data_IF_875627306886
#
_entry.id   IF_875627306886
#
_cell.length_a   1.000
_cell.length_b   1.000
_cell.length_c   1.000
_cell.angle_alpha   90.00
_cell.angle_beta   90.00
_cell.angle_gamma   90.00
#
_symmetry.space_group_name_H-M   'P 1'
#
loop_
_entity.id
_entity.type
_entity.pdbx_description
1 polymer ?
#
# COMPACT_ATOMS: atom_id res chain seq x y z
N UNK A 1 -8.11 17.39 1.74
CA UNK A 1 -8.43 15.95 2.31
C UNK A 1 -7.19 15.06 2.74
N UNK A 2 -6.74 14.56 3.80
CA UNK A 2 -6.18 13.69 4.38
C UNK A 2 -6.78 12.44 4.26
N UNK A 3 -6.19 11.32 3.24
CA UNK A 3 -6.11 9.58 3.89
C UNK A 3 -4.82 8.89 4.68
N UNK A 4 -5.51 8.20 5.81
CA UNK A 4 -4.87 7.49 6.00
C UNK A 4 -4.90 6.47 5.96
N UNK A 5 -3.73 5.71 5.42
CA UNK A 5 -3.68 4.01 5.25
C UNK A 5 -2.93 3.43 5.75
N UNK A 6 -3.45 2.20 6.63
CA UNK A 6 -2.39 1.23 7.19
C UNK A 6 -2.62 -0.17 6.76
N UNK A 7 -2.21 -0.98 6.99
CA UNK A 7 -2.16 -2.54 6.66
C UNK A 7 -1.27 -3.67 6.99
N UNK A 8 -1.90 -4.41 7.67
CA UNK A 8 -0.72 -5.42 8.39
C UNK A 8 -1.03 -6.84 8.38
N UNK A 9 0.17 -7.85 8.74
CA UNK A 9 1.57 -7.72 8.48
C UNK A 9 1.94 -6.99 6.93
N UNK A 10 2.93 -6.43 7.61
CA UNK A 10 3.61 -6.46 5.54
C UNK A 10 4.53 -7.59 5.54
N UNK A 11 5.33 -8.25 6.88
CA UNK A 11 6.00 -9.13 6.27
C UNK A 11 5.52 -10.37 6.16
N UNK A 12 5.31 -11.61 5.73
CA UNK A 12 4.66 -12.84 5.82
C UNK A 12 5.60 -12.98 7.06
N UNK A 13 4.52 -14.03 7.79
CA UNK A 13 5.07 -14.95 8.92
C UNK A 13 6.48 -15.59 8.57
N UNK A 14 7.88 -16.27 8.88
CA UNK A 14 8.81 -16.14 8.29
C UNK A 14 9.18 -18.02 8.30
N UNK A 15 7.95 -18.98 8.70
CA UNK A 15 7.75 -20.34 8.17
C UNK A 15 6.72 -20.15 7.23
N UNK A 16 6.37 -19.64 7.12
CA UNK A 16 5.24 -19.46 6.17
C UNK A 16 5.68 -19.28 4.38
N UNK A 17 6.77 -17.98 4.85
CA UNK A 17 7.47 -17.60 3.91
C UNK A 17 8.49 -18.10 3.17
N UNK A 18 9.21 -19.13 4.39
CA UNK A 18 9.80 -20.30 3.61
C UNK A 18 9.63 -21.52 2.99
N UNK A 19 8.46 -21.56 3.14
CA UNK A 19 7.53 -22.41 2.78
C UNK A 19 7.33 -22.40 1.52
N UNK A 20 6.65 -21.09 1.10
CA UNK A 20 6.19 -20.51 -0.17
C UNK A 20 7.51 -20.23 -1.09
N UNK A 21 8.34 -19.63 -0.41
CA UNK A 21 9.58 -19.74 -1.24
C UNK A 21 10.21 -20.67 -1.84
N UNK A 22 10.27 -21.71 -1.08
CA UNK A 22 10.89 -23.17 -1.11
C UNK A 22 10.05 -23.71 -2.19
N UNK A 23 8.49 -23.78 -2.22
CA UNK A 23 7.75 -24.28 -3.04
C UNK A 23 7.85 -23.92 -4.43
N UNK A 24 8.08 -22.43 -4.75
CA UNK A 24 8.41 -21.55 -5.61
C UNK A 24 9.64 -22.41 -6.20
N UNK A 25 10.76 -22.22 -5.39
CA UNK A 25 12.04 -22.51 -5.88
C UNK A 25 11.81 -23.78 -6.61
N UNK A 26 11.54 -25.21 -6.05
CA UNK A 26 11.14 -26.36 -6.19
C UNK A 26 10.17 -26.15 -7.81
N UNK A 27 9.39 -25.70 -7.57
CA UNK A 27 8.39 -25.50 -8.65
C UNK A 27 9.14 -25.10 -10.30
N UNK A 28 9.99 -24.13 -9.86
CA UNK A 28 10.70 -23.76 -11.17
C UNK A 28 12.02 -24.63 -11.36
N UNK A 29 12.13 -25.88 -11.03
CA UNK A 29 13.35 -26.62 -11.28
C UNK A 29 14.20 -26.11 -10.68
N UNK A 30 14.63 -25.15 -9.50
CA UNK A 30 16.01 -24.34 -9.10
C UNK A 30 15.84 -25.33 -7.52
N UNK A 31 17.27 -24.91 -7.04
CA UNK A 31 17.18 -25.84 -5.60
C UNK A 31 16.72 -25.16 -4.41
N UNK A 32 15.94 -25.48 -3.40
CA UNK A 32 15.31 -25.02 -2.09
C UNK A 32 16.18 -24.89 -1.10
N UNK A 33 17.75 -24.82 -1.50
CA UNK A 33 18.63 -24.74 -0.09
C UNK A 33 18.57 -23.67 1.25
N UNK A 34 18.57 -23.28 1.75
CA UNK A 34 18.47 -22.49 2.86
C UNK A 34 19.12 -21.31 2.60
N UNK A 35 20.06 -20.90 2.07
CA UNK A 35 20.55 -20.05 1.01
C UNK A 35 19.86 -19.47 -0.09
N UNK A 36 19.22 -20.12 -0.72
CA UNK A 36 18.57 -19.78 -1.64
C UNK A 36 17.77 -19.25 -1.08
N UNK A 37 16.29 -19.89 -0.21
CA UNK A 37 15.23 -19.11 0.37
C UNK A 37 15.96 -18.14 0.95
N UNK A 38 16.91 -17.77 1.56
CA UNK A 38 17.32 -16.69 2.32
C UNK A 38 17.23 -15.72 1.25
N UNK A 39 17.36 -15.71 0.32
CA UNK A 39 17.62 -14.53 -0.87
C UNK A 39 16.46 -13.81 -1.40
N UNK A 40 15.20 -14.31 -0.97
CA UNK A 40 14.07 -13.70 -1.45
C UNK A 40 13.03 -13.28 -0.30
N UNK A 41 13.74 -13.19 1.54
CA UNK A 41 13.85 -13.27 2.37
C UNK A 41 13.30 -11.51 2.62
N UNK A 42 12.54 -10.84 3.12
CA UNK A 42 11.12 -11.18 3.44
C UNK A 42 10.33 -11.52 2.49
N UNK A 43 9.65 -12.10 2.51
CA UNK A 43 8.46 -12.31 1.33
C UNK A 43 6.88 -11.11 2.16
N UNK A 44 6.94 -10.10 1.60
CA UNK A 44 5.93 -9.21 2.10
C UNK A 44 4.82 -8.93 0.83
N UNK A 45 3.80 -9.04 1.87
CA UNK A 45 1.93 -8.56 1.26
C UNK A 45 2.41 -7.08 0.94
N UNK A 46 1.48 -6.50 -0.09
CA UNK A 46 1.41 -5.47 -0.92
C UNK A 46 -0.13 -5.05 -0.60
N UNK A 47 -0.45 -4.24 -0.22
CA UNK A 47 -1.57 -3.42 -0.58
C UNK A 47 -1.30 -2.30 -0.78
N UNK A 48 -2.46 -1.82 -1.85
CA UNK A 48 -2.18 -0.20 -2.05
C UNK A 48 -3.25 0.17 -2.08
N UNK A 49 -3.77 1.91 -2.37
CA UNK A 49 -5.06 2.73 -2.28
C UNK A 49 -4.83 3.07 -3.58
N UNK A 50 -5.77 3.54 -4.01
CA UNK A 50 -6.06 4.78 -5.52
C UNK A 50 -7.07 5.93 -4.72
N UNK A 51 -7.01 6.75 -5.54
CA UNK A 51 -8.19 7.85 -5.21
C UNK A 51 -8.70 8.11 -6.80
N UNK A 52 -10.26 8.08 -6.96
CA UNK A 52 -10.64 8.47 -8.12
C UNK A 52 -11.90 9.41 -7.65
N UNK A 53 -12.05 10.74 -8.51
CA UNK A 53 -12.77 12.19 -8.06
C UNK A 53 -13.67 11.80 -9.01
N UNK A 54 -15.41 12.36 -8.93
CA UNK A 54 -16.24 12.07 -9.78
C UNK A 54 -16.29 11.59 -11.05
N UNK A 55 -15.38 10.46 -10.74
CA UNK A 55 -15.54 9.53 -11.64
C UNK A 55 -14.31 9.35 -12.89
N UNK A 56 -13.45 10.26 -12.05
CA UNK A 56 -12.14 10.24 -13.14
C UNK A 56 -11.11 10.10 -11.97
N UNK A 57 -10.37 8.94 -12.43
CA UNK A 57 -8.64 8.46 -11.53
C UNK A 57 -7.79 9.61 -11.26
N UNK A 58 -7.25 9.52 -10.25
CA UNK A 58 -6.61 10.20 -9.91
C UNK A 58 -4.82 9.84 -9.36
N UNK A 59 -5.11 8.73 -9.20
CA UNK A 59 -4.24 8.17 -9.07
C UNK A 59 -3.76 7.16 -8.00
N UNK A 60 -2.30 6.55 -7.92
CA UNK A 60 -2.57 5.16 -6.85
C UNK A 60 -0.99 5.34 -6.37
N UNK A 61 -0.50 5.60 -5.22
CA UNK A 61 1.00 5.48 -5.10
C UNK A 61 1.25 3.84 -4.84
N UNK A 62 2.07 3.31 -5.82
CA UNK A 62 2.53 2.37 -5.49
C UNK A 62 4.14 2.03 -4.55
N UNK A 63 3.44 2.76 -3.37
CA UNK A 63 4.62 2.30 -2.14
C UNK A 63 4.20 1.07 -1.52
N UNK A 64 5.30 0.76 -0.91
CA UNK A 64 5.48 -0.56 -0.51
C UNK A 64 5.22 -0.10 1.45
N UNK A 65 5.37 0.94 1.89
CA UNK A 65 5.37 1.32 3.49
C UNK A 65 3.60 0.87 3.63
N UNK A 66 3.60 -0.22 4.57
CA UNK A 66 2.48 0.06 5.37
C UNK A 66 1.84 0.48 6.13
N UNK A 67 2.03 1.80 6.50
CA UNK A 67 1.59 2.88 6.44
C UNK A 67 1.52 3.99 5.97
N UNK A 68 0.41 4.68 5.67
CA UNK A 68 0.91 5.78 4.75
C UNK A 68 -0.22 7.23 4.71
N UNK A 69 0.50 8.58 4.87
CA UNK A 69 -0.32 9.47 4.74
C UNK A 69 -1.20 9.80 3.49
N UNK A 70 -1.59 9.89 2.97
CA UNK A 70 -1.91 10.89 1.27
C UNK A 70 -3.00 11.76 1.62
N UNK A 71 -2.12 12.96 1.08
CA UNK A 71 -2.50 14.43 1.02
C UNK A 71 -3.45 14.89 -0.57
N UNK A 72 -4.36 14.89 -0.37
CA UNK A 72 -5.30 15.36 -1.83
C UNK A 72 -6.17 16.62 -1.61
N UNK A 73 -5.38 18.06 -2.36
CA UNK A 73 -5.96 19.23 -2.10
C UNK A 73 -6.10 19.65 -3.51
N UNK A 74 -7.18 20.77 -3.99
CA UNK A 74 -6.35 21.58 -5.07
C UNK A 74 -4.91 22.52 -5.53
N UNK A 75 -3.99 22.27 -4.34
CA UNK A 75 -3.20 23.03 -4.22
C UNK A 75 -1.82 22.17 -3.83
N UNK A 76 -2.34 20.78 -3.55
CA UNK A 76 -0.83 19.94 -3.34
C UNK A 76 -1.40 18.56 -2.95
N UNK A 77 -0.76 17.83 -3.90
CA UNK A 77 -1.25 16.18 -3.98
C UNK A 77 -0.15 15.41 -3.62
N UNK A 78 -0.03 14.13 -3.11
CA UNK A 78 1.01 13.30 -2.69
C UNK A 78 1.59 12.51 -3.61
N UNK A 79 2.38 12.08 -3.93
CA UNK A 79 3.20 11.86 -5.34
C UNK A 79 2.42 10.49 -5.53
N UNK A 80 1.98 10.26 -6.73
CA UNK A 80 1.43 9.32 -7.66
C UNK A 80 0.17 9.96 -7.66
N UNK A 81 -0.44 11.02 -7.17
CA UNK A 81 -1.77 11.28 -7.42
C UNK A 81 -1.81 12.68 -8.01
N UNK A 82 -2.72 12.33 -8.46
CA UNK A 82 -3.44 14.57 -9.50
C UNK A 82 -4.13 15.39 -8.67
N UNK A 83 -3.80 16.18 -8.79
CA UNK A 83 -3.94 17.45 -7.52
C UNK A 83 -5.81 17.34 -7.98
N UNK A 84 -7.03 17.34 -7.25
CA UNK A 84 -8.07 17.39 -7.46
C UNK A 84 -8.79 18.71 -7.76
N UNK A 85 -9.57 19.40 -8.90
CA UNK A 85 -9.49 20.95 -8.89
C UNK A 85 -10.70 21.21 -7.75
N UNK A 86 -11.26 20.76 -6.93
CA UNK A 86 -12.02 20.70 -5.63
C UNK A 86 -11.49 19.45 -4.64
N UNK A 87 -12.18 20.02 -3.48
CA UNK A 87 -12.41 18.49 -2.30
C UNK A 87 -13.92 18.01 -2.36
N UNK A 88 -15.22 19.10 -2.47
CA UNK A 88 -16.49 18.53 -2.77
C UNK A 88 -16.82 17.57 -3.75
N UNK A 89 -17.82 16.75 -3.48
CA UNK A 89 -18.27 16.14 -4.54
C UNK A 89 -18.04 14.34 -4.26
N UNK A 90 -17.90 13.61 -5.32
CA UNK A 90 -18.30 12.12 -4.75
C UNK A 90 -16.61 11.51 -5.00
N UNK A 91 -16.09 10.88 -4.14
CA UNK A 91 -14.98 9.90 -3.69
C UNK A 91 -15.05 8.73 -4.25
N UNK A 92 -14.18 8.23 -4.77
CA UNK A 92 -14.24 6.64 -4.56
C UNK A 92 -12.48 6.18 -4.21
N UNK A 93 -12.08 5.42 -3.61
CA UNK A 93 -11.17 5.23 -2.84
C UNK A 93 -11.47 3.45 -3.13
N UNK A 94 -10.33 2.79 -3.88
CA UNK A 94 -10.50 1.80 -3.69
C UNK A 94 -9.11 0.74 -3.57
N UNK A 95 -8.68 -0.32 -2.55
CA UNK A 95 -8.29 -1.54 -2.12
C UNK A 95 -7.47 -2.14 -3.50
N UNK A 96 -6.22 -2.05 -3.92
CA UNK A 96 -5.98 -3.17 -4.62
C UNK A 96 -4.45 -3.92 -3.78
N UNK A 97 -5.06 -5.44 -3.61
CA UNK A 97 -4.41 -6.51 -3.04
C UNK A 97 -3.20 -6.65 -4.49
N UNK A 98 -1.59 -6.89 -4.10
CA UNK A 98 -0.74 -7.17 -5.36
C UNK A 98 -0.20 -8.60 -4.64
N UNK A 99 -0.15 -8.74 -3.59
CA UNK A 99 0.46 -9.71 -2.63
C UNK A 99 -0.40 -10.47 -1.83
N UNK A 100 -0.85 -11.16 -1.35
CA UNK A 100 -1.28 -11.63 -0.15
C UNK A 100 -0.57 -12.94 0.35
N UNK A 101 -0.15 -13.23 0.80
CA UNK A 101 1.13 -14.64 1.20
C UNK A 101 0.56 -14.58 2.67
N UNK A 102 0.03 -14.27 3.60
CA UNK A 102 -0.34 -14.07 4.78
C UNK A 102 -1.62 -14.79 4.65
N UNK A 103 -1.82 -15.53 5.97
CA UNK A 103 -3.32 -16.44 6.44
C UNK A 103 -3.59 -14.63 6.43
N UNK A 104 -4.13 -13.97 6.74
CA UNK A 104 -4.75 -12.73 7.47
C UNK A 104 -3.88 -11.43 7.22
N UNK A 105 -4.59 -10.69 5.97
CA UNK A 105 -3.94 -9.08 6.14
C UNK A 105 -5.30 -8.19 6.80
N UNK A 106 -4.85 -7.43 7.44
CA UNK A 106 -5.92 -5.94 8.04
C UNK A 106 -5.92 -4.95 7.21
N UNK A 107 -6.63 -4.24 7.15
CA UNK A 107 -6.30 -2.73 6.31
C UNK A 107 -7.53 -1.88 7.39
N UNK A 108 -6.57 -0.81 7.42
CA UNK A 108 -7.71 0.77 8.08
C UNK A 108 -7.57 1.67 7.29
N UNK A 109 -8.90 2.49 6.74
CA UNK A 109 -8.33 3.60 6.05
C UNK A 109 -9.14 4.67 6.90
N UNK A 110 -8.14 6.08 7.28
CA UNK A 110 -9.08 6.71 7.97
C UNK A 110 -8.97 8.00 6.74
N UNK A 111 -10.62 9.16 6.48
CA UNK A 111 -10.61 9.65 5.87
C UNK A 111 -10.97 11.29 6.76
N UNK A 112 -10.28 12.48 6.63
CA UNK A 112 -10.11 13.24 7.04
C UNK A 112 -10.19 14.15 6.22
N UNK A 113 -10.63 15.92 7.08
CA UNK A 113 -10.79 16.97 6.14
C UNK A 113 -8.94 17.23 7.15
N UNK A 114 -8.57 18.07 6.37
CA UNK A 114 -7.47 19.36 6.69
C UNK A 114 -7.65 20.01 7.50
N UNK A 115 -7.58 20.19 8.92
CA UNK A 115 -7.90 21.41 9.78
C UNK A 115 -6.71 22.32 9.17
N UNK A 116 -6.54 23.63 9.04
CA UNK A 116 -6.00 24.77 8.43
C UNK A 116 -4.53 24.57 9.55
N UNK A 117 -4.51 23.80 10.21
CA UNK A 117 -3.23 23.98 11.61
C UNK A 117 -2.28 23.12 11.64
N UNK A 118 -2.08 22.00 10.93
CA UNK A 118 -1.30 20.99 10.47
C UNK A 118 -0.29 21.22 9.52
N UNK A 119 -0.07 22.67 8.90
CA UNK A 119 0.68 22.66 7.31
C UNK A 119 1.76 23.53 8.32
N UNK A 120 2.94 23.00 8.48
CA UNK A 120 4.49 23.68 8.07
C UNK A 120 5.71 23.26 8.64
N UNK A 121 5.03 22.29 9.99
CA UNK A 121 6.58 21.91 10.83
C UNK A 121 7.60 21.06 10.08
N UNK A 122 7.55 20.26 9.12
CA UNK A 122 8.17 19.34 8.70
C UNK A 122 8.36 18.73 7.03
N UNK A 123 8.54 20.20 6.62
CA UNK A 123 9.44 19.81 5.21
C UNK A 123 10.47 20.81 5.08
#
# INVERSE_FOLDING_TARGET
MLIEFVYGPQNVELARAKQLIAAELLSANQSATVQNVKQYLPLQNLVTISAAKDGRYLGNHHYKAPQQQILLSPAHSSLGYLKPAKISGKWQISMHQHCIASKLVMAKIIISELEEYDELSQY
#
